data_IF_995920722537
#
_entry.id   IF_995920722537
#
_cell.length_a   1.000
_cell.length_b   1.000
_cell.length_c   1.000
_cell.angle_alpha   90.00
_cell.angle_beta   90.00
_cell.angle_gamma   90.00
#
_symmetry.space_group_name_H-M   'P 1'
#
loop_
_entity.id
_entity.type
_entity.pdbx_description
1 polymer ?
#
# COMPACT_ATOMS: atom_id res chain seq x y z
N UNK A 1 4.64 8.13 -4.39
CA UNK A 1 5.33 7.42 -3.66
C UNK A 1 5.47 5.97 -3.19
N UNK A 2 6.51 5.42 -3.26
CA UNK A 2 6.27 3.45 -3.04
C UNK A 2 5.65 3.23 -1.52
N UNK A 3 4.59 3.04 -1.95
CA UNK A 3 3.59 2.49 -0.54
C UNK A 3 3.86 0.83 -0.55
N UNK A 4 5.49 1.04 0.04
CA UNK A 4 5.54 -0.29 0.68
C UNK A 4 5.64 -0.60 2.56
N UNK A 5 5.31 -1.75 2.62
CA UNK A 5 4.31 -1.85 4.02
C UNK A 5 6.05 -1.26 4.90
N UNK A 6 5.92 -0.41 5.69
CA UNK A 6 7.32 -0.04 6.84
C UNK A 6 7.37 -1.36 7.87
N UNK A 7 8.53 -1.35 8.09
CA UNK A 7 8.83 -2.40 8.78
C UNK A 7 7.64 -2.88 9.99
N UNK A 8 7.07 -1.85 10.64
CA UNK A 8 6.39 -2.05 11.85
C UNK A 8 4.97 -2.86 11.19
N UNK A 9 4.64 -2.70 9.90
CA UNK A 9 3.09 -3.00 9.28
C UNK A 9 3.57 -4.86 8.92
N UNK A 10 5.26 -5.01 8.29
CA UNK A 10 5.89 -6.27 8.06
C UNK A 10 5.78 -7.22 9.57
N UNK A 11 5.98 -6.46 10.58
CA UNK A 11 6.51 -6.97 11.54
C UNK A 11 5.03 -7.34 12.34
N UNK A 12 3.75 -6.91 11.98
CA UNK A 12 2.66 -6.78 12.76
C UNK A 12 1.91 -8.04 11.57
N UNK A 13 2.27 -8.13 10.46
CA UNK A 13 1.92 -9.37 9.80
C UNK A 13 2.39 -10.45 10.21
N UNK A 14 3.51 -10.42 10.33
CA UNK A 14 4.36 -11.85 10.90
C UNK A 14 3.89 -11.92 12.36
N UNK A 15 3.90 -11.38 13.31
CA UNK A 15 3.24 -11.42 14.31
C UNK A 15 2.18 -12.10 14.36
N UNK A 16 0.86 -11.96 13.31
CA UNK A 16 -0.57 -11.98 12.92
C UNK A 16 -0.32 -13.61 12.48
N UNK A 17 0.53 -13.84 11.80
CA UNK A 17 0.89 -15.26 10.95
C UNK A 17 1.44 -16.34 12.15
N UNK A 18 2.11 -15.89 13.07
CA UNK A 18 2.36 -16.70 14.15
C UNK A 18 1.75 -16.95 15.27
N UNK A 19 0.83 -16.29 15.38
CA UNK A 19 -0.45 -16.43 16.12
C UNK A 19 -1.24 -17.26 15.66
N UNK A 20 -1.97 -16.96 14.07
CA UNK A 20 -2.24 -18.06 13.11
C UNK A 20 -1.98 -19.34 13.34
N UNK A 21 -0.53 -19.53 13.35
CA UNK A 21 0.03 -20.93 13.02
C UNK A 21 -0.25 -21.47 14.48
N UNK A 22 0.32 -21.31 15.52
CA UNK A 22 -0.20 -21.51 16.94
C UNK A 22 -1.94 -21.81 17.41
N UNK A 23 -2.54 -21.27 16.43
CA UNK A 23 -3.57 -21.39 16.99
C UNK A 23 -4.17 -22.60 15.99
N UNK A 24 -3.51 -22.99 14.66
CA UNK A 24 -3.52 -24.02 13.98
C UNK A 24 -2.98 -25.13 14.44
N UNK A 25 -1.80 -25.11 15.30
CA UNK A 25 -1.27 -26.32 15.31
C UNK A 25 -1.71 -26.87 16.62
N UNK A 26 -2.63 -25.60 17.78
CA UNK A 26 -3.11 -26.25 18.59
C UNK A 26 -4.77 -26.64 18.46
N UNK A 27 -5.34 -26.58 17.21
CA UNK A 27 -6.25 -27.37 16.46
C UNK A 27 -5.81 -28.26 15.79
N UNK A 28 -4.97 -28.68 15.12
CA UNK A 28 -4.29 -30.22 14.69
C UNK A 28 -3.96 -31.22 15.22
N UNK A 29 -3.62 -30.83 16.72
CA UNK A 29 -2.90 -31.10 17.78
C UNK A 29 -4.14 -32.34 18.55
N UNK A 30 -5.55 -31.11 18.71
CA UNK A 30 -6.26 -32.01 19.49
C UNK A 30 -7.13 -32.85 18.27
N UNK A 31 -7.33 -32.37 17.08
CA UNK A 31 -7.95 -33.19 16.23
C UNK A 31 -7.44 -34.51 15.71
N UNK A 32 -6.32 -34.51 15.41
CA UNK A 32 -5.13 -35.15 14.52
C UNK A 32 -3.90 -36.28 15.13
N UNK A 33 -4.58 -36.74 15.90
CA UNK A 33 -3.57 -37.13 16.74
C UNK A 33 -2.60 -38.40 16.61
N UNK A 34 -2.89 -38.86 15.25
CA UNK A 34 -2.05 -39.49 14.50
C UNK A 34 -0.47 -38.11 13.90
N UNK A 35 -1.18 -36.98 13.80
CA UNK A 35 -0.39 -36.20 13.42
C UNK A 35 0.94 -35.90 14.28
N UNK A 36 0.96 -36.41 15.69
CA UNK A 36 1.73 -35.74 16.88
C UNK A 36 3.39 -36.21 16.37
N UNK A 37 4.19 -36.22 15.55
CA UNK A 37 4.99 -37.02 15.23
C UNK A 37 6.41 -35.80 14.78
N UNK A 38 7.42 -36.26 13.97
CA UNK A 38 8.36 -35.49 12.90
C UNK A 38 7.51 -34.44 12.20
N UNK A 39 6.26 -35.24 11.20
CA UNK A 39 5.09 -34.69 10.67
C UNK A 39 4.49 -33.19 11.61
N UNK A 40 4.78 -32.71 12.26
CA UNK A 40 3.75 -32.15 13.56
C UNK A 40 5.05 -31.20 13.27
N UNK A 41 6.17 -31.34 13.64
CA UNK A 41 7.25 -30.53 13.90
C UNK A 41 7.82 -29.68 12.15
N UNK A 42 7.85 -30.45 11.62
CA UNK A 42 7.71 -30.57 10.36
C UNK A 42 6.98 -29.21 9.41
N UNK A 43 5.84 -29.24 9.82
CA UNK A 43 4.50 -28.59 9.35
C UNK A 43 4.92 -26.91 10.37
N UNK A 44 5.04 -27.28 11.38
CA UNK A 44 5.46 -25.70 12.41
C UNK A 44 6.67 -25.06 12.12
N UNK A 45 7.64 -26.06 11.29
CA UNK A 45 8.52 -25.36 11.04
C UNK A 45 8.69 -24.79 9.92
N UNK A 46 8.08 -25.00 8.63
CA UNK A 46 7.11 -24.22 7.63
C UNK A 46 6.42 -23.37 8.12
N UNK A 47 5.33 -23.41 8.67
CA UNK A 47 4.31 -22.36 8.82
C UNK A 47 5.21 -20.98 9.78
N UNK A 48 6.35 -21.28 10.36
CA UNK A 48 7.20 -19.99 11.51
C UNK A 48 8.37 -19.58 10.12
N UNK A 49 8.82 -20.07 9.35
CA UNK A 49 9.23 -20.11 8.26
C UNK A 49 9.23 -18.98 7.65
N UNK A 50 7.97 -19.68 6.87
CA UNK A 50 6.89 -18.56 5.85
C UNK A 50 6.40 -17.41 6.63
N UNK A 51 6.19 -17.16 8.21
CA UNK A 51 5.79 -15.81 8.49
C UNK A 51 6.63 -15.18 8.87
N UNK A 52 7.94 -15.98 9.16
CA UNK A 52 9.74 -14.87 9.43
C UNK A 52 9.58 -14.24 8.07
N UNK A 53 9.77 -14.85 6.99
CA UNK A 53 10.03 -14.13 5.63
C UNK A 53 8.63 -13.17 5.39
N UNK A 54 7.89 -13.31 5.79
CA UNK A 54 6.62 -12.19 5.67
C UNK A 54 7.50 -11.02 6.71
N UNK A 55 7.67 -10.99 7.71
CA UNK A 55 8.41 -9.93 8.77
C UNK A 55 9.91 -9.40 8.00
N UNK A 56 10.85 -10.52 7.48
CA UNK A 56 11.99 -9.96 6.70
C UNK A 56 12.23 -9.82 5.47
N UNK A 57 11.56 -10.35 4.59
CA UNK A 57 11.39 -10.18 2.75
C UNK A 57 10.63 -8.74 2.63
N UNK A 58 10.50 -8.64 1.41
CA UNK A 58 10.04 -8.00 0.29
C UNK A 58 8.19 -8.70 0.09
N UNK A 59 7.46 -7.95 0.60
CA UNK A 59 6.04 -8.89 0.41
C UNK A 59 6.02 -9.86 -1.34
N UNK A 60 6.73 -8.98 -2.17
CA UNK A 60 6.83 -9.99 -3.38
C UNK A 60 7.83 -11.08 -3.28
N UNK A 61 8.72 -10.84 -2.49
CA UNK A 61 9.72 -12.61 -2.30
C UNK A 61 8.96 -12.78 -1.22
N UNK A 62 8.34 -12.68 -0.25
CA UNK A 62 7.92 -13.98 0.64
C UNK A 62 6.77 -14.68 0.29
N UNK A 63 6.11 -14.09 -1.00
CA UNK A 63 4.75 -14.79 -1.85
C UNK A 63 5.14 -16.17 -1.94
N UNK A 64 6.11 -16.30 -3.08
CA UNK A 64 7.00 -17.52 -3.15
C UNK A 64 7.27 -18.72 -1.53
N UNK A 65 8.00 -17.96 -0.85
CA UNK A 65 8.05 -18.62 0.25
C UNK A 65 6.72 -19.45 1.06
N UNK A 66 5.64 -18.39 1.05
CA UNK A 66 4.23 -18.76 1.61
C UNK A 66 3.65 -19.60 0.83
N UNK A 67 3.46 -19.56 -0.75
CA UNK A 67 2.78 -20.46 -1.23
C UNK A 67 3.82 -22.09 -1.46
N UNK A 68 5.17 -22.09 -1.02
CA UNK A 68 5.85 -23.20 -1.12
C UNK A 68 5.42 -23.57 0.26
N UNK A 69 5.46 -23.12 1.26
CA UNK A 69 4.77 -23.79 2.75
C UNK A 69 3.19 -24.40 2.61
N UNK A 70 2.78 -23.29 1.84
CA UNK A 70 1.15 -23.83 1.43
C UNK A 70 1.15 -25.38 0.58
N UNK A 71 2.02 -25.59 -0.55
CA UNK A 71 2.19 -26.47 -1.41
C UNK A 71 2.47 -27.76 0.05
N UNK A 72 3.38 -27.75 0.56
CA UNK A 72 3.76 -28.52 1.02
C UNK A 72 2.80 -28.65 2.63
N UNK A 73 1.91 -28.15 3.02
CA UNK A 73 0.98 -28.60 3.92
C UNK A 73 -0.16 -28.81 2.97
N UNK A 74 -0.35 -29.09 2.19
CA UNK A 74 -1.87 -29.04 1.17
C UNK A 74 -1.30 -30.53 0.73
N UNK A 75 -0.04 -30.90 0.29
CA UNK A 75 0.30 -32.07 -0.36
C UNK A 75 1.19 -33.00 -0.15
N UNK A 76 1.24 -32.73 1.38
CA UNK A 76 2.52 -33.41 2.51
C UNK A 76 1.78 -34.07 3.60
N UNK A 77 2.06 -33.94 4.34
CA UNK A 77 1.69 -35.09 6.12
C UNK A 77 0.67 -34.38 6.29
N UNK A 78 0.14 -33.22 5.93
CA UNK A 78 -1.05 -31.99 6.34
C UNK A 78 -1.85 -32.37 5.59
N UNK A 79 -1.92 -32.68 4.45
CA UNK A 79 -3.03 -32.72 3.95
C UNK A 79 -4.43 -33.12 4.53
N UNK A 80 -4.58 -33.86 5.16
CA UNK A 80 -5.85 -34.45 5.74
C UNK A 80 -6.41 -33.30 7.13
N UNK A 81 -5.53 -32.46 7.84
CA UNK A 81 -5.89 -31.75 8.43
C UNK A 81 -6.14 -30.13 7.66
N UNK A 82 -5.65 -30.30 6.21
CA UNK A 82 -5.77 -29.31 5.42
C UNK A 82 -7.03 -29.16 4.44
N UNK A 83 -7.53 -30.43 4.23
CA UNK A 83 -8.98 -30.81 3.49
C UNK A 83 -10.18 -30.69 4.38
N UNK A 84 -9.79 -31.15 5.44
CA UNK A 84 -10.89 -30.42 6.85
C UNK A 84 -10.81 -29.04 6.66
N UNK A 85 -9.98 -28.24 6.45
CA UNK A 85 -10.00 -27.19 7.03
C UNK A 85 -9.38 -26.57 8.49
N UNK A 86 -9.22 -27.90 9.57
CA UNK A 86 -8.12 -26.96 10.42
C UNK A 86 -6.97 -26.69 10.31
N UNK A 87 -6.56 -26.43 8.97
CA UNK A 87 -5.18 -25.58 8.78
C UNK A 87 -5.35 -24.06 8.15
N UNK A 88 -6.17 -23.46 8.72
CA UNK A 88 -6.74 -22.44 8.62
C UNK A 88 -5.84 -21.00 8.45
N UNK A 89 -4.22 -21.20 8.95
CA UNK A 89 -3.57 -20.76 8.94
C UNK A 89 -2.84 -20.50 6.95
N UNK A 90 -2.84 -21.78 6.55
CA UNK A 90 -3.10 -21.26 4.95
C UNK A 90 -3.71 -19.91 3.87
N UNK A 91 -5.03 -19.83 4.50
CA UNK A 91 -5.57 -19.12 4.20
C UNK A 91 -5.80 -17.45 4.55
N UNK A 92 -5.12 -17.47 5.64
CA UNK A 92 -4.71 -16.31 6.41
C UNK A 92 -3.47 -15.96 6.15
N UNK A 93 -3.05 -16.50 5.67
CA UNK A 93 -1.11 -16.37 4.58
C UNK A 93 -1.45 -16.19 3.17
N UNK A 94 -1.95 -16.62 2.94
CA UNK A 94 -2.51 -16.55 1.24
C UNK A 94 -3.46 -15.12 1.06
N UNK A 95 -4.29 -14.50 2.00
CA UNK A 95 -4.76 -13.21 2.42
C UNK A 95 -3.95 -12.52 2.70
N UNK A 96 -3.12 -12.05 3.40
CA UNK A 96 -2.18 -11.18 4.11
C UNK A 96 -1.29 -11.24 3.40
N UNK A 97 -0.55 -11.75 2.13
CA UNK A 97 0.43 -11.99 1.69
C UNK A 97 -0.06 -11.34 0.03
N UNK A 98 -1.30 -11.82 -0.41
CA UNK A 98 -1.35 -11.56 -1.54
C UNK A 98 -2.20 -9.84 -1.91
N UNK A 99 -2.63 -9.42 -0.51
CA UNK A 99 -3.07 -8.33 -0.12
C UNK A 99 -1.87 -7.25 -0.50
N UNK A 100 -0.78 -7.46 0.53
CA UNK A 100 0.47 -7.00 1.00
C UNK A 100 1.39 -6.75 -0.35
N UNK A 101 1.21 -7.92 -1.28
CA UNK A 101 1.75 -8.63 -3.00
C UNK A 101 0.94 -7.19 -3.61
N UNK A 102 -0.44 -7.15 -3.53
CA UNK A 102 -0.72 -5.92 -4.39
C UNK A 102 -0.69 -4.62 -4.38
N UNK A 103 -0.29 -4.30 -3.17
CA UNK A 103 0.05 -2.50 -2.78
C UNK A 103 1.68 -2.90 -3.04
N UNK A 104 2.00 -3.78 -3.13
CA UNK A 104 3.86 -3.34 -3.08
C UNK A 104 3.98 -3.95 -4.68
N UNK A 105 3.77 -4.56 -5.43
CA UNK A 105 3.97 -4.39 -6.74
C UNK A 105 4.00 -3.65 -7.62
N UNK A 106 5.11 -3.58 -8.69
CA UNK A 106 5.01 -2.29 -9.82
C UNK A 106 5.66 -2.42 -10.83
N UNK A 107 5.93 -3.59 -11.18
CA UNK A 107 6.13 -4.02 -12.73
C UNK A 107 5.42 -5.21 -12.71
N UNK A 108 5.24 -5.43 -14.33
CA UNK A 108 4.24 -6.56 -14.58
C UNK A 108 5.20 -8.13 -13.92
N UNK A 109 6.82 -8.08 -14.14
CA UNK A 109 7.74 -8.71 -13.67
C UNK A 109 7.50 -8.99 -11.76
N UNK A 110 7.59 -8.27 -11.40
CA UNK A 110 7.07 -8.08 -9.68
C UNK A 110 6.01 -8.86 -9.57
N UNK A 111 4.47 -8.77 -10.32
CA UNK A 111 3.28 -9.40 -10.70
C UNK A 111 3.41 -10.86 -10.48
N UNK A 112 4.26 -11.43 -11.80
CA UNK A 112 4.37 -12.33 -12.23
C UNK A 112 5.17 -13.67 -11.04
N UNK A 113 6.13 -12.45 -10.61
CA UNK A 113 7.10 -13.62 -9.52
C UNK A 113 6.03 -13.66 -7.88
N UNK A 114 4.91 -12.83 -7.50
CA UNK A 114 4.29 -12.90 -6.47
C UNK A 114 2.89 -13.85 -6.64
N UNK A 115 2.37 -13.71 -7.67
CA UNK A 115 1.23 -14.14 -8.00
C UNK A 115 1.38 -15.97 -8.73
N UNK A 116 2.42 -15.84 -9.48
CA UNK A 116 2.43 -17.10 -10.24
C UNK A 116 2.29 -18.35 -9.15
N UNK A 117 3.10 -18.34 -8.02
CA UNK A 117 3.54 -19.21 -7.43
C UNK A 117 1.52 -19.59 -6.75
N UNK A 118 0.87 -18.52 -6.67
CA UNK A 118 -0.26 -18.92 -5.73
C UNK A 118 -1.16 -19.73 -7.26
N UNK A 119 -0.83 -19.68 -7.94
CA UNK A 119 -1.57 -20.62 -9.29
C UNK A 119 -1.33 -21.43 -8.94
N UNK A 120 0.09 -21.97 -9.20
CA UNK A 120 1.07 -23.22 -8.98
C UNK A 120 0.12 -23.93 -7.59
N UNK A 121 0.14 -23.38 -6.93
CA UNK A 121 -0.52 -23.45 -5.51
C UNK A 121 -1.89 -24.00 -6.12
N UNK A 122 -2.87 -23.27 -6.70
CA UNK A 122 -4.85 -23.79 -7.14
C UNK A 122 -4.44 -24.72 -7.53
N UNK A 123 -3.15 -24.99 -8.85
CA UNK A 123 -3.23 -26.37 -9.77
C UNK A 123 -2.83 -27.33 -8.99
N UNK A 124 -1.99 -27.45 -7.44
CA UNK A 124 -1.35 -28.80 -7.19
C UNK A 124 -3.45 -29.00 -6.23
N UNK A 125 -3.85 -28.13 -5.41
CA UNK A 125 -4.89 -28.14 -4.94
C UNK A 125 -5.52 -28.95 -5.85
N UNK A 126 -6.26 -28.70 -6.53
CA UNK A 126 -7.09 -29.28 -7.85
C UNK A 126 -6.44 -30.78 -8.16
N UNK A 127 -5.31 -30.89 -8.50
CA UNK A 127 -4.51 -31.95 -9.16
C UNK A 127 -5.25 -32.98 -7.76
N UNK A 128 -4.59 -32.71 -6.61
CA UNK A 128 -4.99 -33.37 -5.18
C UNK A 128 -6.04 -33.59 -4.79
N UNK A 129 -7.28 -32.69 -4.77
CA UNK A 129 -8.75 -33.29 -4.84
C UNK A 129 -9.76 -33.71 -5.87
N UNK A 130 -8.91 -33.65 -6.39
CA UNK A 130 -9.59 -33.87 -8.14
C UNK A 130 -11.16 -33.35 -8.58
N UNK A 131 -11.10 -31.84 -7.77
CA UNK A 131 -12.21 -30.61 -7.83
C UNK A 131 -11.40 -29.46 -8.20
N UNK A 132 -12.10 -29.12 -9.17
CA UNK A 132 -12.18 -27.40 -9.83
C UNK A 132 -12.62 -26.64 -8.96
N UNK A 133 -13.79 -26.95 -8.41
CA UNK A 133 -14.13 -25.96 -7.20
C UNK A 133 -12.82 -26.15 -5.89
N UNK A 134 -12.20 -27.23 -5.95
CA UNK A 134 -11.50 -27.13 -4.54
C UNK A 134 -10.70 -26.26 -5.12
N UNK A 135 -10.21 -26.21 -6.19
CA UNK A 135 -9.09 -25.06 -6.64
C UNK A 135 -9.60 -23.61 -6.53
N UNK A 136 -11.19 -23.86 -7.20
CA UNK A 136 -11.83 -22.57 -7.04
C UNK A 136 -11.56 -21.24 -5.30
N UNK A 137 -11.49 -22.90 -4.48
CA UNK A 137 -12.01 -22.34 -3.37
C UNK A 137 -10.73 -21.88 -2.42
N UNK A 138 -9.73 -22.61 -3.06
CA UNK A 138 -7.88 -21.87 -2.41
C UNK A 138 -7.63 -20.82 -3.45
N UNK A 139 -8.12 -20.58 -4.23
CA UNK A 139 -8.04 -19.11 -4.72
C UNK A 139 -8.48 -17.79 -4.40
N UNK A 140 -9.78 -17.80 -3.39
CA UNK A 140 -10.88 -17.32 -3.36
C UNK A 140 -10.04 -16.54 -1.87
N UNK A 141 -9.26 -17.25 -0.69
CA UNK A 141 -8.17 -16.23 -0.01
C UNK A 141 -7.12 -15.37 -1.00
N UNK A 142 -6.54 -15.75 -2.08
CA UNK A 142 -5.74 -14.75 -3.05
C UNK A 142 -6.43 -13.52 -3.56
N UNK A 143 -7.39 -13.91 -4.21
CA UNK A 143 -8.34 -12.77 -4.70
C UNK A 143 -9.37 -11.90 -4.30
N UNK A 144 -9.28 -12.18 -2.66
CA UNK A 144 -10.02 -11.45 -1.99
C UNK A 144 -9.02 -10.41 -0.86
N UNK A 145 -8.12 -11.30 -0.89
CA UNK A 145 -6.59 -10.41 -0.41
C UNK A 145 -6.55 -9.33 -1.13
N UNK A 146 -5.68 -9.81 -2.32
CA UNK A 146 -5.64 -8.80 -3.65
C UNK A 146 -6.61 -7.62 -4.14
N UNK A 147 -7.83 -8.14 -4.16
CA UNK A 147 -8.73 -6.82 -4.16
C UNK A 147 -8.70 -6.02 -3.12
N UNK A 148 -8.85 -6.11 -1.84
CA UNK A 148 -8.91 -5.57 -0.71
C UNK A 148 -7.63 -4.88 -0.27
N UNK A 149 -6.38 -5.52 -1.24
CA UNK A 149 -5.19 -4.62 -0.54
C UNK A 149 -5.23 -3.41 -2.10
N UNK A 150 -5.31 -3.82 -3.41
CA UNK A 150 -5.71 -2.88 -4.16
C UNK A 150 -6.99 -1.75 -4.03
N UNK A 151 -8.00 -2.05 -3.14
CA UNK A 151 -8.72 -0.68 -3.06
C UNK A 151 -8.28 -0.21 -1.59
N UNK A 152 -7.09 -0.51 -0.71
CA UNK A 152 -6.40 -0.04 0.27
C UNK A 152 -5.52 1.19 -0.77
N UNK A 153 -4.84 0.85 -1.47
CA UNK A 153 -3.93 1.37 -2.77
C UNK A 153 -4.86 2.29 -3.29
N UNK A 154 -5.81 1.88 -3.83
CA UNK A 154 -6.83 2.99 -4.27
C UNK A 154 -7.15 4.27 -3.63
N UNK A 155 -7.81 3.82 -2.52
CA UNK A 155 -8.28 4.76 -1.23
C UNK A 155 -7.03 5.61 -1.06
N UNK A 156 -5.65 5.14 -0.54
CA UNK A 156 -4.90 6.11 -0.67
C UNK A 156 -3.95 7.23 -1.31
N UNK A 157 -4.49 6.54 -3.08
CA UNK A 157 -4.32 7.21 -3.87
C UNK A 157 -5.18 8.70 -4.26
N UNK A 158 -6.56 8.37 -3.46
CA UNK A 158 -7.82 9.23 -3.49
C UNK A 158 -7.15 10.60 -2.39
N UNK A 159 -6.52 9.92 -1.58
CA UNK A 159 -6.69 10.84 0.08
C UNK A 159 -5.00 11.94 -0.44
N UNK A 160 -4.37 11.02 -1.21
CA UNK A 160 -3.02 12.19 -1.54
C UNK A 160 -3.55 12.90 -2.96
N UNK A 161 -4.36 12.78 -4.03
CA UNK A 161 -4.91 13.79 -4.61
C UNK A 161 -5.71 14.46 -3.92
N UNK A 162 -6.85 14.52 -2.93
CA UNK A 162 -7.08 15.21 -1.70
C UNK A 162 -6.38 16.49 -1.55
N UNK A 163 -5.26 15.98 -1.20
CA UNK A 163 -4.29 16.29 -0.23
C UNK A 163 -3.79 17.47 -1.12
N UNK A 164 -3.25 16.97 -2.37
CA UNK A 164 -2.53 17.55 -3.46
C UNK A 164 -3.56 18.87 -3.93
N UNK A 165 -4.91 18.77 -4.21
CA UNK A 165 -5.93 19.70 -4.64
C UNK A 165 -5.83 20.56 -3.53
N UNK A 166 -6.18 20.24 -2.47
CA UNK A 166 -5.89 21.09 -1.21
C UNK A 166 -4.60 22.07 -0.79
N UNK A 167 -3.84 21.74 -1.30
CA UNK A 167 -2.26 22.43 -1.40
C UNK A 167 -2.69 23.35 -2.36
N UNK A 168 -2.92 23.24 -4.17
CA UNK A 168 -3.19 23.94 -4.99
C UNK A 168 -4.07 24.86 -4.23
N UNK A 169 -5.10 24.40 -3.65
CA UNK A 169 -6.49 25.68 -3.65
C UNK A 169 -5.67 27.13 -2.62
N UNK A 170 -4.83 26.62 -1.59
CA UNK A 170 -4.35 27.27 -0.71
C UNK A 170 -3.28 28.21 -1.69
N UNK A 171 -2.54 27.65 -2.51
CA UNK A 171 -1.67 28.48 -3.37
C UNK A 171 -2.29 29.82 -3.98
N UNK A 172 -3.32 29.14 -4.56
CA UNK A 172 -4.34 29.48 -5.29
C UNK A 172 -4.94 31.36 -4.71
N UNK A 173 -5.62 30.34 -3.28
CA UNK A 173 -5.91 31.91 -2.68
C UNK A 173 -5.20 32.56 -2.51
N UNK A 174 -3.63 32.36 -2.23
CA UNK A 174 -2.41 33.23 -2.03
C UNK A 174 -2.40 34.20 -3.23
N UNK A 175 -2.00 33.68 -4.84
CA UNK A 175 -2.41 34.34 -5.53
C UNK A 175 -3.47 35.77 -6.01
N UNK A 176 -4.27 34.68 -5.44
CA UNK A 176 -5.28 35.79 -5.46
C UNK A 176 -5.90 36.91 -4.53
N UNK A 177 -5.06 36.79 -3.14
CA UNK A 177 -5.01 37.97 -2.53
C UNK A 177 -3.47 39.08 -3.01
N UNK A 178 -3.08 38.16 -3.66
CA UNK A 178 -1.68 38.97 -3.88
C UNK A 178 -1.98 40.14 -5.37
N UNK A 179 -3.05 39.71 -6.05
CA UNK A 179 -3.51 40.14 -7.07
C UNK A 179 -4.14 41.67 -6.51
N UNK A 180 -5.09 41.03 -5.87
CA UNK A 180 -6.23 42.44 -4.87
C UNK A 180 -5.24 43.54 -4.07
N UNK A 181 -4.17 42.88 -3.04
CA UNK A 181 -3.43 43.84 -2.68
C UNK A 181 -2.91 44.95 -3.77
N UNK A 182 -2.48 43.92 -5.21
CA UNK A 182 -1.53 44.99 -5.67
C UNK A 182 -2.51 46.17 -6.67
N UNK A 183 -3.94 45.80 -7.20
CA UNK A 183 -4.72 46.80 -7.61
C UNK A 183 -4.75 47.73 -6.44
N UNK A 184 -5.19 46.86 -5.02
CA UNK A 184 -5.58 48.37 -4.40
C UNK A 184 -4.56 49.32 -4.35
N UNK A 185 -3.26 48.75 -3.83
CA UNK A 185 -1.92 49.66 -3.79
C UNK A 185 -1.52 50.50 -5.01
N UNK A 186 -2.36 49.65 -6.05
CA UNK A 186 -1.64 50.83 -7.77
C UNK A 186 -3.29 51.71 -7.60
N UNK A 187 -4.05 51.14 -6.94
CA UNK A 187 -5.14 52.65 -7.06
C UNK A 187 -4.82 53.57 -6.06
N UNK A 188 -4.71 52.97 -4.91
CA UNK A 188 -4.00 54.45 -4.21
C UNK A 188 -2.55 55.29 -4.44
N UNK A 189 -1.78 54.81 -5.22
CA UNK A 189 -0.82 55.11 -5.58
C UNK A 189 -1.29 56.34 -7.19
N UNK A 190 -2.44 55.83 -7.85
CA UNK A 190 -2.48 56.40 -8.55
C UNK A 190 -3.11 57.77 -8.35
N UNK A 191 -4.44 57.32 -7.30
CA UNK A 191 -4.80 59.07 -6.79
C UNK A 191 -3.91 59.76 -5.71
N UNK A 192 -2.83 58.82 -5.33
CA UNK A 192 -1.90 60.32 -4.42
C UNK A 192 -1.22 61.13 -5.84
N UNK A 193 -0.28 60.45 -6.80
CA UNK A 193 -0.47 60.84 -8.68
C UNK A 193 -1.14 62.01 -8.80
N UNK A 194 -2.53 62.00 -9.07
CA UNK A 194 -3.33 63.00 -9.45
C UNK A 194 -3.50 63.82 -8.32
N UNK A 195 -4.31 63.29 -7.02
CA UNK A 195 -4.14 64.86 -5.97
C UNK A 195 -3.02 65.80 -6.02
N UNK A 196 -2.00 64.86 -6.33
CA UNK A 196 -0.34 65.54 -6.22
C UNK A 196 -0.54 66.48 -7.50
N UNK A 197 -0.49 66.30 -8.29
CA UNK A 197 -1.09 66.41 -9.89
C UNK A 197 -2.18 68.49 -9.79
N UNK A 198 -2.82 67.48 -9.41
CA UNK A 198 -4.57 68.96 -8.98
C UNK A 198 -3.74 69.94 -8.08
N UNK A 199 -2.93 69.89 -7.36
CA UNK A 199 -2.25 70.52 -6.29
C UNK A 199 -1.37 71.44 -6.98
N UNK A 200 -0.87 70.83 -8.05
CA UNK A 200 0.05 72.20 -8.95
C UNK A 200 1.51 72.49 -8.37
N UNK A 201 1.49 71.39 -6.91
CA UNK A 201 3.02 71.20 -6.58
C UNK A 201 4.53 71.28 -7.50
N UNK A 202 5.08 72.45 -7.44
CA UNK A 202 6.36 72.42 -8.59
C UNK A 202 7.36 71.32 -8.29
N UNK A 203 7.79 70.66 -8.70
CA UNK A 203 8.89 69.77 -8.45
C UNK A 203 8.63 68.11 -8.55
N UNK A 204 7.16 67.93 -8.45
CA UNK A 204 6.44 66.37 -8.17
C UNK A 204 6.88 65.58 -9.46
N UNK A 205 6.73 66.28 -10.72
CA UNK A 205 7.29 65.73 -12.39
C UNK A 205 8.39 65.18 -12.68
N UNK A 206 9.99 66.19 -11.97
CA UNK A 206 10.97 65.82 -12.18
C UNK A 206 11.38 64.25 -11.34
N UNK A 207 10.64 64.48 -9.83
CA UNK A 207 11.05 63.33 -9.10
C UNK A 207 10.55 62.05 -9.60
N UNK A 208 9.11 62.59 -10.10
CA UNK A 208 8.47 61.41 -10.47
C UNK A 208 9.42 60.55 -11.94
N UNK A 209 9.35 61.10 -12.65
CA UNK A 209 10.69 61.19 -13.80
C UNK A 209 12.12 60.27 -13.03
N UNK A 210 12.17 60.60 -12.01
CA UNK A 210 13.63 60.42 -11.13
C UNK A 210 13.75 58.74 -10.93
N UNK A 211 12.02 58.48 -10.31
CA UNK A 211 12.37 56.96 -9.54
C UNK A 211 11.66 56.67 -10.56
N UNK A 212 11.28 56.72 -11.80
CA UNK A 212 10.86 55.90 -12.85
C UNK A 212 11.90 55.24 -14.04
N UNK A 213 12.96 56.19 -13.81
CA UNK A 213 14.51 56.14 -14.80
C UNK A 213 15.30 54.84 -13.84
N UNK A 214 15.28 54.80 -11.99
CA UNK A 214 15.87 54.05 -11.63
C UNK A 214 15.07 52.89 -11.72
N UNK A 215 14.01 52.58 -11.55
CA UNK A 215 13.25 51.25 -11.54
C UNK A 215 12.81 50.61 -13.09
N UNK A 216 13.72 51.72 -13.86
CA UNK A 216 13.95 51.21 -15.60
C UNK A 216 15.47 50.51 -15.37
N UNK A 217 16.57 50.58 -14.50
CA UNK A 217 17.82 50.25 -14.48
C UNK A 217 18.11 48.85 -13.47
N UNK A 218 17.22 48.40 -13.42
CA UNK A 218 16.88 47.03 -12.31
C UNK A 218 16.20 45.89 -13.06
#
# INVERSE_FOLDING_TARGET
>A
MSLEPGPRTRAAHAALLAVSAAGTVALVMALFPGLRGADLWLGVAAMLAASAAVGFLRPVSAAPVVAAAACYLVLGPWAEATGSGAAFWVAVAASLVSSAAAQAVRDRREAVIAFAPFVVFAAAVAASSHSVWGALGSLAPVLGGTTFGLGLRLRDAQRERRALAARQARADERLALAAQLHDLATARLTRIVLAARAAEQPGIEDDAQAALADLRRV
#
